data_IF_949924907200
#
_entry.id   IF_949924907200
#
_cell.length_a   1.000
_cell.length_b   1.000
_cell.length_c   1.000
_cell.angle_alpha   90.00
_cell.angle_beta   90.00
_cell.angle_gamma   90.00
#
_symmetry.space_group_name_H-M   'P 1'
#
loop_
_entity.id
_entity.type
_entity.pdbx_description
1 polymer ?
#
# COMPACT_ATOMS: atom_id res chain seq x y z
N UNK A 1 -44.78 35.91 -41.71
CA UNK A 1 -45.71 35.79 -39.73
C UNK A 1 -45.61 34.05 -39.89
N UNK A 2 -46.52 33.64 -40.56
CA UNK A 2 -47.01 32.18 -39.80
C UNK A 2 -45.41 31.32 -40.33
N UNK A 3 -44.67 31.52 -41.07
CA UNK A 3 -43.70 30.85 -41.80
C UNK A 3 -42.60 30.68 -40.84
N UNK A 4 -42.68 31.87 -40.39
CA UNK A 4 -41.48 31.96 -39.33
C UNK A 4 -41.87 31.13 -38.29
N UNK A 5 -42.89 31.48 -37.75
CA UNK A 5 -43.25 30.20 -36.19
C UNK A 5 -43.33 28.71 -36.84
N UNK A 6 -43.86 28.44 -38.18
CA UNK A 6 -43.52 26.90 -38.75
C UNK A 6 -41.61 26.30 -38.29
N UNK A 7 -40.89 27.17 -38.80
CA UNK A 7 -39.22 26.81 -38.85
C UNK A 7 -39.13 27.04 -37.72
N UNK A 8 -39.12 27.95 -36.71
CA UNK A 8 -39.22 28.04 -35.15
C UNK A 8 -39.33 26.89 -34.65
N UNK A 9 -40.19 26.08 -35.03
CA UNK A 9 -40.81 25.02 -34.23
C UNK A 9 -40.55 23.87 -34.83
N UNK A 10 -40.44 23.82 -36.23
CA UNK A 10 -39.24 22.82 -36.44
C UNK A 10 -37.95 22.48 -36.02
N UNK A 11 -36.96 23.37 -35.50
CA UNK A 11 -36.00 23.69 -35.44
C UNK A 11 -35.93 23.40 -33.78
N UNK A 12 -36.71 23.84 -33.09
CA UNK A 12 -37.30 23.19 -31.85
C UNK A 12 -37.60 21.53 -31.86
N UNK A 13 -38.23 21.02 -32.38
CA UNK A 13 -38.38 19.90 -32.37
C UNK A 13 -37.20 19.37 -32.16
N UNK A 14 -36.15 19.38 -33.71
CA UNK A 14 -34.97 18.83 -34.51
C UNK A 14 -33.62 19.05 -32.34
N UNK A 15 -34.18 20.10 -32.04
CA UNK A 15 -33.44 20.48 -30.80
C UNK A 15 -33.69 19.28 -29.94
N UNK A 16 -34.80 19.16 -29.64
CA UNK A 16 -35.45 18.79 -28.54
C UNK A 16 -35.08 16.69 -28.55
N UNK A 17 -35.59 16.35 -29.82
CA UNK A 17 -34.73 15.15 -30.09
C UNK A 17 -33.65 14.68 -30.06
N UNK A 18 -32.57 15.87 -30.25
CA UNK A 18 -31.38 15.33 -29.66
C UNK A 18 -30.93 15.98 -28.44
N UNK A 19 -31.52 16.43 -27.98
CA UNK A 19 -31.68 16.73 -26.14
C UNK A 19 -31.94 15.11 -25.45
N UNK A 20 -33.02 14.72 -26.12
CA UNK A 20 -33.76 13.52 -25.41
C UNK A 20 -32.68 12.49 -25.84
N UNK A 21 -31.66 12.22 -27.32
CA UNK A 21 -30.62 11.18 -27.12
C UNK A 21 -29.57 11.40 -26.49
N UNK A 22 -29.19 12.52 -25.90
CA UNK A 22 -28.12 12.95 -25.44
C UNK A 22 -28.46 12.39 -23.84
N UNK A 23 -29.25 12.94 -23.45
CA UNK A 23 -29.92 12.51 -22.27
C UNK A 23 -29.95 10.89 -22.00
N UNK A 24 -30.55 9.88 -23.05
CA UNK A 24 -30.56 8.47 -22.60
C UNK A 24 -29.28 8.38 -22.60
N UNK A 25 -28.32 8.70 -23.98
CA UNK A 25 -27.02 8.13 -23.74
C UNK A 25 -26.17 9.00 -22.67
N UNK A 26 -26.27 9.98 -21.81
CA UNK A 26 -25.55 10.09 -20.73
C UNK A 26 -26.17 9.15 -19.34
N UNK A 27 -27.70 8.71 -19.16
CA UNK A 27 -27.81 7.83 -18.05
C UNK A 27 -27.20 6.24 -18.47
N UNK A 28 -27.11 6.06 -19.53
CA UNK A 28 -26.63 4.78 -19.98
C UNK A 28 -25.17 4.99 -19.33
N UNK A 29 -24.01 6.18 -19.81
CA UNK A 29 -22.93 5.97 -19.51
C UNK A 29 -22.82 6.26 -17.53
N UNK A 30 -23.40 7.30 -16.69
CA UNK A 30 -23.54 7.07 -15.70
C UNK A 30 -23.51 5.89 -15.48
N UNK A 31 -24.77 4.83 -15.24
CA UNK A 31 -24.78 3.77 -15.69
C UNK A 31 -23.65 2.91 -15.13
N UNK A 32 -23.18 2.42 -16.40
CA UNK A 32 -21.79 2.08 -16.55
C UNK A 32 -20.84 2.03 -15.72
N UNK A 33 -20.40 3.55 -15.77
CA UNK A 33 -19.69 4.38 -14.64
C UNK A 33 -19.96 4.03 -13.09
N UNK A 34 -21.12 4.15 -12.79
CA UNK A 34 -21.65 3.60 -11.45
C UNK A 34 -21.24 2.18 -11.12
N UNK A 35 -21.52 0.94 -11.91
CA UNK A 35 -21.25 -0.45 -12.24
C UNK A 35 -19.53 -1.07 -12.32
N UNK A 36 -18.83 0.34 -13.04
CA UNK A 36 -17.40 -0.08 -12.99
C UNK A 36 -16.71 0.71 -11.32
N UNK A 37 -16.96 2.03 -11.00
CA UNK A 37 -17.33 2.02 -9.26
C UNK A 37 -17.17 1.26 -8.44
N UNK A 38 -18.31 0.46 -8.26
CA UNK A 38 -18.48 -0.45 -7.52
C UNK A 38 -17.79 -1.63 -7.45
N UNK A 39 -17.91 -2.27 -9.25
CA UNK A 39 -16.51 -3.10 -9.39
C UNK A 39 -15.05 -2.83 -8.89
N UNK A 40 -14.83 -1.70 -9.02
CA UNK A 40 -13.18 -1.25 -8.29
C UNK A 40 -13.28 -1.03 -7.27
N UNK A 41 -14.39 -0.67 -6.37
CA UNK A 41 -13.98 -0.81 -5.09
C UNK A 41 -13.90 -1.48 -4.33
N UNK A 42 -14.45 -2.72 -4.93
CA UNK A 42 -14.36 -4.95 -4.34
C UNK A 42 -13.44 -5.31 -4.64
N UNK A 43 -12.85 -4.87 -6.07
CA UNK A 43 -11.44 -5.46 -6.14
C UNK A 43 -10.51 -4.54 -5.68
N UNK A 44 -10.65 -3.07 -4.92
CA UNK A 44 -9.55 -2.77 -4.30
C UNK A 44 -9.57 -3.49 -2.83
N UNK A 45 -10.42 -3.60 -2.36
CA UNK A 45 -11.28 -4.47 -0.70
C UNK A 45 -10.95 -5.69 -0.59
N UNK A 46 -10.81 -6.62 -1.54
CA UNK A 46 -10.55 -8.14 -1.82
C UNK A 46 -9.01 -7.58 -1.73
N UNK A 47 -8.25 -7.45 -2.73
CA UNK A 47 -6.62 -7.05 -2.85
C UNK A 47 -6.14 -6.51 -1.30
N UNK A 48 -6.80 -5.47 -0.85
CA UNK A 48 -6.42 -5.10 0.58
C UNK A 48 -6.36 -6.23 1.44
N UNK A 49 -7.40 -7.17 1.66
CA UNK A 49 -8.04 -8.09 2.53
C UNK A 49 -6.54 -9.61 1.82
N UNK A 50 -6.18 -9.57 0.69
CA UNK A 50 -5.66 -10.48 0.32
C UNK A 50 -4.27 -9.90 0.90
N UNK A 51 -3.70 -8.95 0.57
CA UNK A 51 -2.41 -8.34 1.40
C UNK A 51 -2.36 -8.20 2.71
N UNK A 52 -3.77 -8.65 3.22
CA UNK A 52 -3.50 -8.03 4.59
C UNK A 52 -3.33 -9.73 5.17
N UNK A 53 -4.05 -10.62 4.73
CA UNK A 53 -3.61 -12.13 4.84
C UNK A 53 -2.70 -12.46 4.77
N UNK A 54 -1.34 -12.13 3.74
CA UNK A 54 -0.44 -12.38 3.50
C UNK A 54 0.34 -11.89 4.44
N UNK A 55 0.44 -10.78 4.48
CA UNK A 55 1.20 -10.39 5.44
C UNK A 55 1.29 -10.83 7.80
N UNK A 56 -0.17 -11.02 7.83
CA UNK A 56 -0.41 -11.54 8.72
C UNK A 56 0.47 -13.13 9.48
N UNK A 57 0.46 -14.05 8.30
CA UNK A 57 1.16 -15.33 8.92
C UNK A 57 2.13 -15.14 8.76
N UNK A 58 3.27 -14.43 8.24
CA UNK A 58 4.41 -13.88 7.72
C UNK A 58 4.90 -13.19 9.05
N UNK A 59 4.11 -12.11 9.41
CA UNK A 59 4.76 -11.45 10.80
C UNK A 59 4.22 -12.17 11.75
N UNK A 60 3.62 -13.07 12.36
CA UNK A 60 3.15 -13.88 13.39
C UNK A 60 4.71 -14.80 13.17
N UNK A 61 5.06 -15.42 12.65
CA UNK A 61 6.49 -16.11 12.63
C UNK A 61 8.26 -14.82 12.87
N UNK A 62 7.69 -14.29 11.75
CA UNK A 62 8.70 -13.10 12.25
C UNK A 62 8.89 -12.23 13.58
N UNK A 63 7.59 -11.86 14.35
CA UNK A 63 7.31 -11.55 15.58
C UNK A 63 8.03 -12.69 17.33
N UNK A 64 7.49 -14.27 16.24
CA UNK A 64 8.01 -15.27 17.44
C UNK A 64 9.56 -15.55 17.35
N UNK A 65 10.25 -15.11 15.92
CA UNK A 65 11.69 -14.61 15.60
C UNK A 65 12.27 -13.63 16.17
N UNK A 66 11.76 -12.78 16.17
CA UNK A 66 12.13 -11.76 16.82
C UNK A 66 11.86 -11.71 18.72
N UNK A 67 11.32 -12.18 18.86
CA UNK A 67 11.20 -12.44 20.66
C UNK A 67 12.15 -13.70 21.11
N UNK A 68 12.23 -14.32 20.29
CA UNK A 68 13.44 -15.67 20.73
C UNK A 68 14.49 -15.00 20.99
N UNK A 69 15.12 -14.16 19.81
CA UNK A 69 16.54 -13.22 20.42
C UNK A 69 16.49 -12.29 21.03
N UNK A 70 14.94 -11.72 21.42
CA UNK A 70 15.09 -10.37 22.00
C UNK A 70 15.34 -11.20 23.93
N UNK A 71 14.87 -12.88 23.94
CA UNK A 71 14.92 -13.33 25.35
C UNK A 71 16.49 -13.95 25.43
N UNK A 72 17.12 -13.94 24.14
CA UNK A 72 18.54 -14.00 24.43
C UNK A 72 19.28 -13.43 25.02
N UNK A 73 20.55 -13.63 25.73
CA UNK A 73 21.56 -13.09 26.10
C UNK A 73 22.23 -12.30 24.81
N UNK A 74 22.24 -10.84 25.34
CA UNK A 74 22.32 -9.31 23.97
C UNK A 74 23.87 -10.34 23.19
N UNK A 75 24.66 -10.17 24.03
CA UNK A 75 26.28 -11.04 23.42
C UNK A 75 26.15 -12.31 22.68
N UNK A 76 25.23 -13.46 23.14
CA UNK A 76 25.09 -14.44 21.75
C UNK A 76 24.14 -14.36 20.99
N UNK A 77 23.48 -13.23 20.86
CA UNK A 77 22.45 -12.61 19.75
C UNK A 77 23.71 -11.92 18.94
N UNK A 78 23.92 -10.91 19.54
CA UNK A 78 24.87 -10.09 18.23
C UNK A 78 25.97 -11.31 17.78
N UNK A 79 26.69 -12.43 18.37
CA UNK A 79 27.31 -13.53 17.55
C UNK A 79 26.31 -14.12 16.42
N UNK A 80 25.31 -14.41 16.71
CA UNK A 80 24.29 -14.95 15.61
C UNK A 80 23.69 -13.84 14.50
N UNK A 81 23.68 -12.54 14.62
CA UNK A 81 23.77 -11.39 13.62
C UNK A 81 24.48 -11.42 13.34
N UNK A 82 26.06 -11.57 13.80
CA UNK A 82 26.96 -11.36 12.52
C UNK A 82 26.91 -12.44 11.50
N UNK A 83 26.61 -13.77 11.84
CA UNK A 83 26.49 -14.98 10.77
C UNK A 83 25.33 -14.13 9.85
N UNK A 84 24.12 -13.41 10.19
CA UNK A 84 23.20 -13.48 9.17
C UNK A 84 23.40 -12.15 8.21
N UNK A 85 22.41 -12.23 7.00
CA UNK A 85 22.46 -11.32 6.01
C UNK A 85 22.20 -10.07 6.52
N UNK A 86 22.66 -8.81 6.02
CA UNK A 86 22.60 -7.92 7.33
C UNK A 86 21.37 -7.04 6.62
N UNK A 87 20.35 -7.60 4.89
CA UNK A 87 19.27 -7.08 4.80
C UNK A 87 18.40 -7.54 6.18
N UNK A 88 18.52 -8.90 6.71
CA UNK A 88 17.73 -9.44 7.23
C UNK A 88 17.61 -9.38 8.68
N UNK A 89 19.29 -8.87 9.35
CA UNK A 89 19.35 -8.54 10.09
C UNK A 89 19.14 -7.05 10.91
N UNK A 90 18.88 -6.38 9.97
CA UNK A 90 19.13 -4.89 10.12
C UNK A 90 17.60 -5.29 10.06
N UNK A 91 16.07 -6.04 9.71
CA UNK A 91 14.90 -5.99 9.90
C UNK A 91 14.30 -6.20 11.14
N UNK A 92 15.37 -7.25 11.91
CA UNK A 92 14.87 -7.80 13.15
C UNK A 92 15.23 -6.64 14.03
N UNK A 93 16.21 -5.98 14.03
CA UNK A 93 17.10 -4.95 15.13
C UNK A 93 15.80 -3.83 14.88
N UNK A 94 14.95 -3.11 13.39
CA UNK A 94 14.27 -2.45 13.40
C UNK A 94 12.90 -3.15 14.26
N UNK A 95 12.18 -4.03 14.25
CA UNK A 95 11.24 -4.65 15.15
C UNK A 95 11.32 -5.12 16.58
N UNK A 96 12.74 -4.95 17.04
CA UNK A 96 12.89 -5.35 18.43
C UNK A 96 12.60 -4.14 19.12
N UNK A 97 12.66 -4.30 20.63
CA UNK A 97 12.68 -3.59 21.27
C UNK A 97 13.76 -2.58 21.15
N UNK A 98 13.49 -1.16 21.34
CA UNK A 98 15.02 -0.12 21.33
C UNK A 98 16.10 -0.66 22.37
N UNK A 99 15.50 -0.90 23.51
CA UNK A 99 16.49 -1.47 24.46
C UNK A 99 17.18 -2.34 24.52
N UNK A 100 16.62 -3.02 23.85
CA UNK A 100 17.14 -4.93 23.56
C UNK A 100 18.00 -4.89 22.15
N UNK A 101 17.46 -4.10 21.09
CA UNK A 101 18.41 -3.93 19.70
C UNK A 101 20.03 -3.02 20.00
N UNK A 102 19.96 -1.85 21.09
CA UNK A 102 20.74 -0.95 21.85
C UNK A 102 22.08 -2.07 21.97
N UNK A 103 21.12 -3.22 23.00
CA UNK A 103 22.09 -4.05 23.83
C UNK A 103 23.06 -5.40 23.12
N UNK A 104 21.92 -5.58 21.77
CA UNK A 104 23.04 -6.30 21.04
C UNK A 104 23.51 -5.57 19.74
N UNK A 105 23.26 -4.80 19.60
CA UNK A 105 24.34 -3.41 18.55
C UNK A 105 25.46 -3.00 19.33
N UNK A 106 25.68 -2.92 20.52
CA UNK A 106 27.03 -3.04 21.47
C UNK A 106 27.79 -4.18 21.39
N UNK A 107 26.89 -5.32 20.98
CA UNK A 107 27.50 -6.91 20.80
C UNK A 107 28.61 -6.92 19.42
N UNK A 108 27.94 -6.16 18.36
CA UNK A 108 28.39 -5.82 17.33
C UNK A 108 29.42 -5.48 16.85
N UNK A 109 30.76 -6.12 16.00
CA UNK A 109 31.91 -5.30 15.28
C UNK A 109 31.31 -4.37 14.75
N UNK A 110 32.46 -3.40 14.60
CA UNK A 110 32.07 -1.49 14.23
C UNK A 110 31.35 -2.14 12.94
N UNK A 111 32.26 -3.31 11.93
CA UNK A 111 31.50 -2.94 10.75
C UNK A 111 30.03 -3.61 10.61
N UNK A 112 29.68 -4.50 11.21
CA UNK A 112 28.73 -4.98 11.57
C UNK A 112 27.91 -3.63 11.33
N UNK A 113 27.67 -3.42 12.95
CA UNK A 113 27.36 -2.10 13.39
C UNK A 113 26.57 -1.18 12.24
N UNK A 114 28.00 -0.61 11.37
CA UNK A 114 27.89 0.04 10.64
C UNK A 114 27.04 0.11 9.45
N UNK A 115 27.29 -1.63 9.17
CA UNK A 115 26.70 -2.58 7.77
C UNK A 115 24.90 -1.95 8.15
N UNK A 116 24.89 -2.58 9.45
CA UNK A 116 23.29 -2.30 9.52
C UNK A 116 22.24 -1.67 9.81
N UNK A 117 23.12 -0.38 9.97
CA UNK A 117 22.43 0.78 10.54
C UNK A 117 22.53 1.50 9.17
N UNK A 118 23.19 1.31 8.10
CA UNK A 118 23.16 1.95 6.64
C UNK A 118 22.14 1.14 6.36
N UNK A 119 21.97 -0.17 6.66
CA UNK A 119 20.85 -0.45 5.30
C UNK A 119 19.58 -0.49 6.37
N UNK A 120 19.32 -0.04 7.73
CA UNK A 120 18.20 0.93 8.17
C UNK A 120 17.72 1.49 7.51
N UNK A 121 18.54 2.76 7.87
CA UNK A 121 18.46 3.67 7.27
C UNK A 121 17.78 3.89 5.76
N UNK A 122 18.33 2.97 4.54
CA UNK A 122 18.17 3.01 3.30
C UNK A 122 17.02 2.71 3.12
N UNK A 123 16.71 1.43 4.00
CA UNK A 123 15.09 0.73 4.01
C UNK A 123 13.93 2.15 4.16
N UNK A 124 14.33 3.44 4.93
CA UNK A 124 13.19 4.26 5.13
C UNK A 124 13.49 4.91 3.91
N UNK A 125 15.06 4.84 3.00
CA UNK A 125 14.40 5.99 2.08
C UNK A 125 13.42 5.58 0.73
N UNK A 126 13.20 4.04 1.24
CA UNK A 126 12.56 3.85 -0.19
C UNK A 126 10.96 3.91 -0.45
N UNK A 127 10.57 4.56 1.08
CA UNK A 127 9.19 5.12 1.33
C UNK A 127 8.55 5.89 0.68
N UNK A 128 7.69 6.04 -0.29
CA UNK A 128 7.26 7.26 -0.48
C UNK A 128 6.64 8.22 0.55
N UNK A 129 7.49 9.36 0.59
CA UNK A 129 6.71 10.22 1.58
C UNK A 129 5.51 10.91 0.98
N UNK A 130 4.48 10.65 1.25
CA UNK A 130 3.00 11.78 0.97
C UNK A 130 3.22 12.80 0.07
#
# INVERSE_FOLDING_TARGET
MLTAFQDREARLQERELALRDRMQALRVADQEIERKMAALTTAEEELRQTLALADTAAEDDLTRLTKVYENMKPKQAAALFEEMDPHFAAGFLARMRPEIAAAVMAGLSPGAAHTFSVVLAGRNANVPSE
#
